data_IF_145769752724
#
_entry.id   IF_145769752724
#
_cell.length_a   1.000
_cell.length_b   1.000
_cell.length_c   1.000
_cell.angle_alpha   90.00
_cell.angle_beta   90.00
_cell.angle_gamma   90.00
#
_symmetry.space_group_name_H-M   'P 1'
#
loop_
_entity.id
_entity.type
_entity.pdbx_description
1 polymer ?
#
# COMPACT_ATOMS: atom_id res chain seq x y z
N UNK A 1 -7.57 -46.30 73.15
CA UNK A 1 -8.11 -45.64 72.39
C UNK A 1 -7.51 -44.43 71.86
N UNK A 2 -7.02 -44.64 70.15
CA UNK A 2 -6.15 -43.86 69.54
C UNK A 2 -7.32 -43.11 68.72
N UNK A 3 -7.70 -41.69 69.16
CA UNK A 3 -8.06 -41.27 67.79
C UNK A 3 -7.12 -40.46 66.91
N UNK A 4 -6.99 -40.53 65.50
CA UNK A 4 -6.57 -39.81 64.53
C UNK A 4 -7.37 -38.48 64.44
N UNK A 5 -6.91 -36.91 64.31
CA UNK A 5 -7.41 -36.13 63.31
C UNK A 5 -6.73 -36.51 61.94
N UNK A 6 -7.47 -36.29 60.87
CA UNK A 6 -7.12 -36.09 59.52
C UNK A 6 -7.37 -34.66 59.38
N UNK A 7 -6.26 -34.21 59.04
CA UNK A 7 -6.04 -32.54 58.61
C UNK A 7 -5.62 -33.01 57.00
N UNK A 8 -6.82 -33.51 56.14
CA UNK A 8 -6.53 -33.50 54.73
C UNK A 8 -7.93 -32.58 54.35
N UNK A 9 -7.72 -31.39 53.71
CA UNK A 9 -8.74 -30.85 53.54
C UNK A 9 -8.58 -29.19 52.82
N UNK A 10 -7.95 -28.67 53.30
CA UNK A 10 -7.68 -27.08 53.07
C UNK A 10 -6.65 -26.29 52.30
N UNK A 11 -5.59 -27.10 51.77
CA UNK A 11 -4.85 -26.74 51.34
C UNK A 11 -4.61 -26.65 49.43
N UNK A 12 -5.66 -27.76 49.13
CA UNK A 12 -5.61 -27.90 48.22
C UNK A 12 -7.08 -26.70 47.00
N UNK A 13 -7.99 -26.28 48.02
CA UNK A 13 -8.66 -25.40 47.38
C UNK A 13 -8.30 -23.71 47.18
N UNK A 14 -7.36 -23.74 47.66
CA UNK A 14 -6.14 -21.92 47.80
C UNK A 14 -5.32 -21.67 46.68
N UNK A 15 -4.59 -23.31 46.26
CA UNK A 15 -4.15 -23.37 44.96
C UNK A 15 -4.72 -22.53 43.36
N UNK A 16 -6.13 -23.37 43.47
CA UNK A 16 -6.64 -23.16 42.38
C UNK A 16 -7.40 -21.79 42.17
N UNK A 17 -7.93 -21.17 43.43
CA UNK A 17 -8.27 -19.86 43.12
C UNK A 17 -7.43 -19.05 42.46
N UNK A 18 -5.83 -19.08 43.29
CA UNK A 18 -4.74 -18.07 42.43
C UNK A 18 -4.43 -18.60 41.27
N UNK A 19 -4.44 -19.64 40.56
CA UNK A 19 -3.93 -19.97 38.96
C UNK A 19 -5.19 -19.51 38.09
N UNK A 20 -6.59 -18.96 38.49
CA UNK A 20 -7.76 -18.32 38.10
C UNK A 20 -7.47 -17.03 37.71
N UNK A 21 -6.89 -16.17 38.84
CA UNK A 21 -6.95 -14.74 39.06
C UNK A 21 -5.68 -14.00 37.75
N UNK A 22 -4.61 -15.13 37.42
CA UNK A 22 -3.85 -14.63 36.48
C UNK A 22 -4.26 -14.38 34.66
N UNK A 23 -5.29 -14.99 34.62
CA UNK A 23 -6.02 -15.50 33.00
C UNK A 23 -6.26 -13.88 32.27
N UNK A 24 -6.70 -12.94 32.65
CA UNK A 24 -7.73 -11.77 32.72
C UNK A 24 -6.64 -10.87 31.98
N UNK A 25 -5.37 -10.95 31.90
CA UNK A 25 -4.61 -9.75 32.13
C UNK A 25 -3.86 -10.09 30.43
N UNK A 26 -4.46 -10.23 29.37
CA UNK A 26 -4.30 -10.10 27.74
C UNK A 26 -4.82 -9.32 26.90
N UNK A 27 -5.95 -9.10 27.05
CA UNK A 27 -6.80 -7.94 25.90
C UNK A 27 -6.11 -6.67 26.38
N UNK A 28 -4.83 -6.33 25.60
CA UNK A 28 -4.80 -4.76 25.77
C UNK A 28 -5.47 -4.81 24.19
N UNK A 29 -6.54 -3.96 24.25
CA UNK A 29 -7.59 -3.28 22.84
C UNK A 29 -6.12 -1.81 23.04
N UNK A 30 -5.49 -2.39 21.50
CA UNK A 30 -4.87 -1.14 20.92
C UNK A 30 -5.62 -0.20 20.44
N UNK A 31 -5.37 0.94 21.17
CA UNK A 31 -6.24 2.40 21.08
C UNK A 31 -6.66 2.58 19.14
N UNK A 32 -7.31 2.51 18.99
CA UNK A 32 -7.82 3.28 17.72
C UNK A 32 -6.36 4.18 17.10
N UNK A 33 -5.28 3.91 16.41
CA UNK A 33 -4.70 5.01 15.78
C UNK A 33 -5.30 6.27 15.15
N UNK A 34 -5.10 7.62 15.89
CA UNK A 34 -5.27 8.81 15.01
C UNK A 34 -5.23 8.65 13.44
N UNK A 35 -6.18 9.43 13.33
CA UNK A 35 -6.05 9.36 11.55
C UNK A 35 -4.48 10.36 10.95
N UNK A 36 -3.97 11.28 11.52
CA UNK A 36 -2.66 12.38 11.68
C UNK A 36 -1.63 11.25 11.74
N UNK A 37 -1.95 10.03 12.90
CA UNK A 37 -0.92 9.37 12.82
C UNK A 37 -0.53 7.96 12.08
N UNK A 38 -1.56 7.94 11.64
CA UNK A 38 -1.49 7.00 10.00
C UNK A 38 -1.24 7.26 8.87
N UNK A 39 -1.51 9.05 8.82
CA UNK A 39 -0.90 9.77 7.82
C UNK A 39 0.63 10.21 7.79
N UNK A 40 0.97 10.63 9.03
CA UNK A 40 2.50 10.33 9.65
C UNK A 40 3.01 9.29 8.89
N UNK A 41 3.07 8.17 9.10
CA UNK A 41 3.45 6.57 9.18
C UNK A 41 3.55 6.32 7.99
N UNK A 42 2.52 6.66 6.82
CA UNK A 42 2.40 6.83 5.19
C UNK A 42 3.74 7.84 4.62
N UNK A 43 3.55 8.69 5.04
CA UNK A 43 4.38 10.01 4.69
C UNK A 43 5.94 9.63 4.75
N UNK A 44 5.98 8.93 5.77
CA UNK A 44 7.48 8.65 6.31
C UNK A 44 7.82 7.16 5.55
N UNK A 45 6.72 6.17 5.21
CA UNK A 45 6.93 5.03 4.43
C UNK A 45 7.46 5.70 2.91
N UNK A 46 7.00 6.61 2.44
CA UNK A 46 6.82 7.28 0.85
C UNK A 46 8.42 7.99 0.64
N UNK A 47 8.40 8.41 1.94
CA UNK A 47 9.88 9.70 1.76
C UNK A 47 8.92 11.14 1.53
N UNK A 48 8.06 11.25 1.76
CA UNK A 48 7.27 12.21 0.94
C UNK A 48 6.25 13.31 1.63
N UNK A 49 6.36 13.87 1.54
CA UNK A 49 4.50 14.82 1.80
C UNK A 49 3.58 14.88 1.59
N UNK A 50 2.21 14.72 1.67
CA UNK A 50 0.96 14.40 0.74
C UNK A 50 0.31 15.43 1.33
N UNK A 51 0.48 16.30 0.08
CA UNK A 51 -0.10 18.01 0.48
C UNK A 51 -2.05 17.92 0.74
N UNK A 52 -2.65 16.65 -0.01
CA UNK A 52 -3.87 16.51 0.08
C UNK A 52 -4.56 15.30 0.24
N UNK A 53 -4.45 15.34 1.62
CA UNK A 53 -4.71 13.70 2.43
C UNK A 53 -6.04 13.45 1.81
N UNK A 54 -6.31 12.96 0.37
CA UNK A 54 -7.78 12.34 0.36
C UNK A 54 -7.16 10.93 -0.12
N UNK A 55 -8.10 10.08 -0.60
CA UNK A 55 -8.07 8.92 -0.44
C UNK A 55 -7.18 7.72 0.56
N UNK A 56 -7.50 7.84 1.93
CA UNK A 56 -6.37 6.72 2.47
C UNK A 56 -6.25 5.68 2.04
N UNK A 57 -7.42 4.90 1.67
CA UNK A 57 -6.98 3.38 1.34
C UNK A 57 -6.30 3.74 0.07
N UNK A 58 -6.17 4.10 -0.88
CA UNK A 58 -5.03 4.07 -1.98
C UNK A 58 -4.18 4.26 -1.03
N UNK A 59 -3.33 5.50 -0.48
CA UNK A 59 -1.85 5.17 0.45
C UNK A 59 -1.79 3.96 1.11
N UNK A 60 -2.58 3.46 1.86
CA UNK A 60 -2.92 2.46 2.60
C UNK A 60 -2.04 1.14 1.65
N UNK A 61 -2.92 0.72 0.90
CA UNK A 61 -2.76 0.07 -0.42
C UNK A 61 -0.69 0.11 -1.06
N UNK A 62 -0.70 1.07 -1.78
CA UNK A 62 0.57 1.24 -2.46
C UNK A 62 1.54 1.29 -1.25
N UNK A 63 1.58 1.63 -0.30
CA UNK A 63 2.67 1.55 0.69
C UNK A 63 2.97 -0.31 0.95
N UNK A 64 2.63 -1.15 1.24
CA UNK A 64 2.43 -2.33 1.31
C UNK A 64 3.29 -3.16 0.18
N UNK A 65 3.34 -2.31 -0.99
CA UNK A 65 4.02 -2.79 -2.05
C UNK A 65 5.72 -2.06 -2.23
N UNK A 66 5.62 -1.18 -1.67
CA UNK A 66 7.35 -0.05 -1.69
C UNK A 66 7.98 -1.47 -1.19
N UNK A 67 9.28 -1.49 -2.25
CA UNK A 67 10.48 -2.32 -2.32
C UNK A 67 10.51 -3.92 -2.79
N UNK A 68 9.04 -4.21 -3.26
CA UNK A 68 8.28 -5.18 -4.16
C UNK A 68 9.88 -5.33 -5.30
N UNK A 69 10.44 -6.30 -5.31
CA UNK A 69 10.70 -6.65 -6.89
C UNK A 69 10.53 -6.52 -7.99
N UNK A 70 10.96 -5.91 -9.07
CA UNK A 70 10.62 -6.03 -10.27
C UNK A 70 11.06 -7.39 -10.99
N UNK A 71 9.49 -7.99 -11.69
CA UNK A 71 9.61 -8.68 -12.70
C UNK A 71 8.85 -8.38 -13.71
N UNK A 72 9.40 -8.91 -14.73
CA UNK A 72 8.23 -8.47 -15.64
C UNK A 72 7.45 -10.20 -16.12
N UNK A 73 6.07 -9.54 -16.41
CA UNK A 73 4.64 -10.35 -16.42
C UNK A 73 4.82 -10.24 -14.68
N UNK A 74 5.67 -10.26 -13.88
CA UNK A 74 4.80 -10.48 -12.33
C UNK A 74 3.11 -9.65 -12.11
N UNK A 75 2.40 -9.89 -10.86
CA UNK A 75 1.80 -9.65 -10.82
C UNK A 75 1.11 -10.03 -9.14
N UNK A 76 2.55 -10.05 -8.46
CA UNK A 76 2.37 -10.76 -6.56
C UNK A 76 3.55 -9.86 -6.01
N UNK A 77 3.26 -9.89 -4.55
CA UNK A 77 4.75 -9.47 -3.83
C UNK A 77 5.68 -9.77 -4.01
N UNK A 78 5.95 -11.45 -4.40
CA UNK A 78 7.20 -11.96 -4.95
C UNK A 78 7.91 -11.61 -6.35
N UNK A 79 7.17 -10.63 -7.17
CA UNK A 79 8.07 -9.47 -8.27
C UNK A 79 6.49 -9.26 -9.10
N UNK A 80 6.78 -7.82 -9.56
CA UNK A 80 5.97 -7.45 -9.86
C UNK A 80 6.42 -6.21 -11.32
N UNK A 81 5.57 -6.40 -12.34
CA UNK A 81 6.40 -5.05 -13.11
C UNK A 81 5.16 -4.10 -13.27
N UNK A 82 5.63 -2.95 -14.14
CA UNK A 82 4.78 -1.69 -13.57
C UNK A 82 3.10 -1.75 -14.20
N UNK A 83 2.88 -1.98 -15.16
CA UNK A 83 1.64 -2.05 -15.84
C UNK A 83 0.65 -3.47 -14.40
N UNK A 84 1.78 -4.46 -13.81
CA UNK A 84 0.91 -5.63 -13.26
C UNK A 84 0.36 -4.50 -11.95
N UNK A 85 1.72 -3.98 -11.08
CA UNK A 85 1.42 -3.20 -10.05
C UNK A 85 -0.29 -2.03 -10.21
N UNK A 86 0.24 -1.50 -11.24
CA UNK A 86 -1.00 -0.20 -11.54
C UNK A 86 -2.51 -1.37 -11.53
N UNK A 87 -2.56 -2.27 -12.50
CA UNK A 87 -3.93 -3.45 -12.34
C UNK A 87 -4.08 -3.70 -10.66
N UNK A 88 -3.05 -3.82 -10.05
CA UNK A 88 -3.19 -4.72 -8.74
C UNK A 88 -3.98 -3.74 -7.90
N UNK A 89 -3.56 -2.45 -7.96
CA UNK A 89 -3.79 -1.27 -7.38
C UNK A 89 -5.25 -1.16 -7.33
N UNK A 90 -5.70 -0.86 -9.07
CA UNK A 90 -6.56 -0.49 -9.32
C UNK A 90 -7.96 -1.84 -9.06
N UNK A 91 -7.75 -3.44 -8.98
CA UNK A 91 -8.26 -3.78 -8.60
C UNK A 91 -8.28 -3.97 -7.00
N UNK A 92 -7.56 -3.56 -6.23
CA UNK A 92 -7.86 -4.04 -4.31
C UNK A 92 -8.68 -2.46 -4.44
N UNK A 93 -8.29 -1.45 -4.74
CA UNK A 93 -8.64 0.15 -4.38
C UNK A 93 -9.88 0.45 -4.85
N UNK A 94 -9.57 0.16 -6.13
CA UNK A 94 -11.04 1.28 -6.97
C UNK A 94 -12.25 -0.38 -7.71
N UNK A 95 -12.14 -1.40 -7.32
CA UNK A 95 -12.56 -2.46 -8.06
C UNK A 95 -12.74 -2.61 -8.84
N UNK A 96 -11.82 -1.59 -10.07
CA UNK A 96 -11.65 -1.71 -11.51
C UNK A 96 -10.65 -2.58 -12.08
N UNK A 97 -10.65 -3.43 -13.06
CA UNK A 97 -9.92 -4.17 -14.13
C UNK A 97 -9.52 -3.32 -14.55
N UNK A 98 -8.05 -3.59 -14.98
CA UNK A 98 -7.53 -2.75 -16.13
C UNK A 98 -6.68 -3.58 -16.67
N UNK A 99 -6.46 -3.10 -18.50
CA UNK A 99 -5.44 -4.14 -19.36
C UNK A 99 -3.93 -4.09 -18.90
N UNK A 100 -3.44 -5.72 -19.25
CA UNK A 100 -2.06 -5.81 -18.82
C UNK A 100 -1.15 -5.01 -19.02
N UNK A 101 -0.73 -4.86 -20.27
CA UNK A 101 0.01 -3.80 -20.79
C UNK A 101 -0.34 -2.49 -20.64
N UNK A 102 1.15 -1.31 -20.15
CA UNK A 102 0.89 -0.11 -19.54
C UNK A 102 0.65 0.84 -21.54
N UNK A 103 1.20 0.29 -22.25
CA UNK A 103 0.44 1.00 -23.96
C UNK A 103 -1.48 0.36 -23.84
N UNK A 104 -1.52 -0.22 -23.56
CA UNK A 104 -3.17 -0.37 -23.94
C UNK A 104 -4.03 0.41 -22.93
N UNK A 105 -3.19 0.36 -21.23
CA UNK A 105 -3.60 1.26 -20.14
C UNK A 105 -3.72 2.45 -20.65
N UNK A 106 -2.78 3.06 -21.56
CA UNK A 106 -2.96 4.51 -21.81
C UNK A 106 -3.69 4.62 -22.54
N UNK A 107 -3.79 3.80 -23.91
CA UNK A 107 -4.91 4.17 -25.02
C UNK A 107 -6.36 4.16 -24.48
N UNK A 108 -6.86 3.17 -23.29
CA UNK A 108 -7.92 3.05 -22.48
C UNK A 108 -8.21 4.03 -21.65
N UNK A 109 -7.03 4.52 -21.06
CA UNK A 109 -7.10 6.31 -19.82
C UNK A 109 -7.67 7.16 -20.85
N UNK A 110 -8.94 7.89 -19.96
CA UNK A 110 -9.14 9.04 -20.28
C UNK A 110 -8.00 10.06 -20.25
N UNK A 111 -7.45 10.82 -20.64
CA UNK A 111 -6.65 12.23 -20.23
C UNK A 111 -6.86 13.02 -19.50
N UNK A 112 -5.76 13.46 -18.32
CA UNK A 112 -5.95 14.31 -17.91
C UNK A 112 -4.93 15.45 -17.28
N UNK A 113 -4.99 16.34 -17.04
CA UNK A 113 -3.99 17.72 -17.11
C UNK A 113 -3.46 17.89 -15.46
N UNK A 114 -2.13 18.31 -15.50
CA UNK A 114 -1.55 18.34 -14.41
C UNK A 114 -2.47 18.85 -13.38
N UNK A 115 -2.81 20.02 -13.61
CA UNK A 115 -3.92 20.78 -12.72
C UNK A 115 -4.75 19.71 -12.37
N UNK A 116 -5.49 18.73 -12.76
CA UNK A 116 -6.87 18.09 -12.54
C UNK A 116 -6.42 16.69 -11.59
N UNK A 117 -4.71 16.31 -11.88
CA UNK A 117 -4.14 15.03 -10.75
C UNK A 117 -5.14 14.83 -9.69
N UNK A 118 -5.09 13.49 -9.67
CA UNK A 118 -5.90 13.17 -8.01
C UNK A 118 -4.80 12.00 -7.81
N UNK A 119 -4.78 11.32 -6.18
CA UNK A 119 -4.05 10.20 -6.24
C UNK A 119 -4.76 9.19 -7.10
N UNK A 120 -3.95 8.15 -7.51
CA UNK A 120 -3.99 7.04 -8.29
C UNK A 120 -4.07 7.33 -9.70
N UNK A 121 -4.10 8.08 -10.34
CA UNK A 121 -4.25 8.65 -11.84
C UNK A 121 -2.79 8.54 -12.40
N UNK A 122 -2.74 8.41 -13.29
CA UNK A 122 -1.19 7.66 -14.21
C UNK A 122 -0.74 8.54 -15.37
N UNK A 123 0.45 8.00 -14.73
CA UNK A 123 1.75 8.34 -15.52
C UNK A 123 2.42 7.78 -16.24
N UNK A 124 2.22 8.13 -17.81
CA UNK A 124 3.30 7.10 -19.45
C UNK A 124 4.27 8.09 -19.29
N UNK A 125 5.02 6.90 -20.00
CA UNK A 125 6.54 7.18 -20.29
C UNK A 125 6.70 6.15 -21.55
N UNK A 126 7.51 6.34 -22.51
CA UNK A 126 7.65 5.82 -23.55
C UNK A 126 9.87 5.98 -22.92
N UNK A 127 10.05 4.81 -22.49
CA UNK A 127 11.45 4.31 -22.20
C UNK A 127 12.20 4.15 -23.14
N UNK A 128 11.49 3.46 -23.95
CA UNK A 128 12.54 2.42 -25.05
C UNK A 128 12.24 3.52 -26.50
N UNK A 129 11.60 4.49 -26.53
CA UNK A 129 11.67 5.13 -27.97
C UNK A 129 10.58 4.62 -29.33
N UNK A 130 9.42 3.62 -28.51
CA UNK A 130 8.88 2.80 -29.66
C UNK A 130 7.25 2.81 -28.89
N UNK A 131 6.93 3.88 -28.00
CA UNK A 131 6.17 4.12 -27.84
C UNK A 131 5.72 3.63 -26.23
N UNK A 132 4.74 4.25 -25.30
CA UNK A 132 4.52 3.35 -23.74
C UNK A 132 4.62 2.42 -23.43
N UNK A 133 5.72 2.14 -23.05
CA UNK A 133 6.43 1.10 -22.59
C UNK A 133 6.45 1.46 -20.96
N UNK A 134 6.00 2.10 -20.03
CA UNK A 134 6.29 2.23 -18.12
C UNK A 134 5.14 3.27 -17.85
N UNK A 135 4.53 2.78 -16.57
CA UNK A 135 3.83 3.44 -16.36
C UNK A 135 3.70 3.33 -14.71
N UNK A 136 3.44 4.72 -13.41
CA UNK A 136 3.11 4.76 -12.70
C UNK A 136 2.26 5.66 -11.70
N UNK A 137 2.23 5.52 -10.78
CA UNK A 137 0.51 6.23 -10.44
C UNK A 137 1.08 7.51 -9.40
N UNK A 138 0.23 8.48 -9.76
CA UNK A 138 0.21 9.80 -8.47
C UNK A 138 0.14 9.55 -7.49
N UNK A 139 0.88 9.96 -6.88
CA UNK A 139 1.38 10.18 -5.50
C UNK A 139 0.70 11.86 -5.20
N UNK A 140 1.15 13.03 -5.28
CA UNK A 140 1.34 14.25 -4.69
C UNK A 140 2.06 15.10 -5.33
N UNK A 141 1.98 16.15 -5.77
CA UNK A 141 2.75 16.68 -6.85
C UNK A 141 3.26 16.63 -7.90
N UNK A 142 4.67 16.44 -7.76
CA UNK A 142 5.46 15.63 -9.54
C UNK A 142 5.96 14.19 -9.16
N UNK A 143 5.02 13.72 -7.91
CA UNK A 143 5.61 12.49 -7.28
C UNK A 143 4.61 11.46 -7.60
N UNK A 144 5.15 10.34 -7.87
CA UNK A 144 4.21 8.53 -8.84
C UNK A 144 5.27 7.66 -8.14
N UNK A 145 4.46 6.62 -8.35
CA UNK A 145 4.92 5.21 -7.17
C UNK A 145 4.99 4.69 -8.48
N UNK A 146 5.74 3.87 -8.99
CA UNK A 146 5.96 2.85 -10.06
C UNK A 146 7.04 1.55 -9.64
N UNK A 147 7.11 0.19 -10.33
CA UNK A 147 7.54 -0.73 -10.13
C UNK A 147 9.15 -0.27 -11.33
N UNK A 148 9.90 -0.08 -10.74
CA UNK A 148 11.16 0.11 -11.49
C UNK A 148 12.07 -1.00 -11.98
N UNK A 149 12.38 -1.15 -13.09
CA UNK A 149 13.52 -2.55 -13.47
C UNK A 149 14.70 -3.01 -12.75
N UNK A 150 15.12 -1.44 -11.89
CA UNK A 150 16.37 -1.99 -10.94
C UNK A 150 16.08 -2.15 -9.53
N UNK A 151 15.00 -1.42 -9.06
CA UNK A 151 14.95 -0.78 -7.39
C UNK A 151 13.45 -1.45 -7.25
N UNK A 152 12.53 -1.99 -7.79
CA UNK A 152 11.69 -2.75 -7.43
C UNK A 152 10.03 -1.32 -7.26
N UNK A 153 9.45 -1.54 -6.48
CA UNK A 153 8.75 -0.64 -6.27
C UNK A 153 8.66 0.42 -5.55
N UNK A 154 8.98 1.91 -5.98
CA UNK A 154 9.63 2.80 -5.43
C UNK A 154 8.62 3.72 -5.72
N UNK A 155 9.15 5.24 -5.22
CA UNK A 155 8.49 6.36 -5.34
C UNK A 155 9.48 7.33 -6.40
N UNK A 156 8.96 7.92 -7.16
CA UNK A 156 10.58 8.98 -8.41
C UNK A 156 9.55 10.08 -8.69
N UNK A 157 10.34 11.13 -8.73
CA UNK A 157 9.90 12.09 -9.18
C UNK A 157 9.72 12.37 -10.68
N UNK A 158 8.46 13.02 -11.03
CA UNK A 158 8.78 13.26 -12.92
C UNK A 158 9.74 14.34 -12.98
N UNK A 159 10.47 15.20 -12.17
CA UNK A 159 11.48 16.32 -12.17
C UNK A 159 12.85 15.26 -12.70
N UNK A 160 12.61 13.89 -12.12
CA UNK A 160 14.11 13.58 -12.35
C UNK A 160 14.16 13.33 -14.11
N UNK A 161 15.38 14.02 -14.51
CA UNK A 161 15.89 14.18 -16.01
C UNK A 161 15.46 12.50 -16.69
N UNK A 162 15.26 11.63 -16.17
CA UNK A 162 15.12 10.37 -16.70
C UNK A 162 13.68 9.79 -17.46
N UNK A 163 12.74 10.37 -15.84
CA UNK A 163 11.06 10.57 -16.01
C UNK A 163 10.46 11.53 -17.09
N UNK A 164 11.33 13.12 -16.87
CA UNK A 164 10.83 14.13 -17.38
C UNK A 164 11.32 13.95 -19.38
N UNK A 165 12.08 13.25 -19.82
CA UNK A 165 12.56 13.32 -20.89
C UNK A 165 11.63 11.89 -21.67
N UNK A 166 11.42 10.95 -20.97
CA UNK A 166 10.73 9.92 -21.32
C UNK A 166 9.06 9.99 -21.45
N UNK A 167 8.54 11.55 -20.48
CA UNK A 167 7.61 11.23 -19.80
C UNK A 167 6.30 11.44 -21.66
N UNK A 168 4.77 10.73 -21.37
CA UNK A 168 4.04 10.97 -22.74
C UNK A 168 2.65 11.94 -22.11
N UNK A 169 2.28 11.66 -20.70
CA UNK A 169 1.20 12.07 -19.95
C UNK A 169 0.83 11.61 -19.13
N UNK A 170 -0.36 12.01 -18.66
CA UNK A 170 -1.10 11.88 -17.77
C UNK A 170 -2.35 10.80 -18.33
N UNK A 171 -3.26 10.16 -17.19
CA UNK A 171 -4.65 9.51 -17.39
C UNK A 171 -4.90 8.99 -16.54
N UNK A 172 -6.58 8.95 -16.37
CA UNK A 172 -7.39 8.53 -15.71
C UNK A 172 -8.02 7.24 -15.64
N UNK A 173 -8.75 6.49 -14.51
CA UNK A 173 -9.86 5.45 -14.84
C UNK A 173 -10.75 5.73 -14.19
N UNK A 174 -10.18 6.57 -12.76
CA UNK A 174 -11.97 6.76 -12.09
C UNK A 174 -12.63 7.50 -12.72
N UNK A 175 -13.98 6.96 -11.96
CA UNK A 175 -15.51 7.37 -12.72
C UNK A 175 -16.16 8.86 -12.24
N UNK A 176 -16.28 9.77 -12.95
CA UNK A 176 -16.40 11.11 -12.36
C UNK A 176 -15.32 12.26 -12.15
N UNK A 177 -15.43 12.83 -13.08
CA UNK A 177 -15.29 14.44 -12.77
C UNK A 177 -16.26 14.88 -13.87
#
# INVERSE_FOLDING_TARGET
MRIYWTITGSVFKIGVLIVLLGAIQSCRSRKPQSENAVWGEIENKLGIRIQQRSDLQFYKEVVKWLGTPYKYGGNSSQGIDCSGFVMTIYEVVFGRKLPRQSAQQHKESRPVTAKKLAPGDLYFFDIQGKGVSHVGMHLTDDYFIHASTKKGVIVSSLKETYYSKSFVGFGAFRLGD
#
